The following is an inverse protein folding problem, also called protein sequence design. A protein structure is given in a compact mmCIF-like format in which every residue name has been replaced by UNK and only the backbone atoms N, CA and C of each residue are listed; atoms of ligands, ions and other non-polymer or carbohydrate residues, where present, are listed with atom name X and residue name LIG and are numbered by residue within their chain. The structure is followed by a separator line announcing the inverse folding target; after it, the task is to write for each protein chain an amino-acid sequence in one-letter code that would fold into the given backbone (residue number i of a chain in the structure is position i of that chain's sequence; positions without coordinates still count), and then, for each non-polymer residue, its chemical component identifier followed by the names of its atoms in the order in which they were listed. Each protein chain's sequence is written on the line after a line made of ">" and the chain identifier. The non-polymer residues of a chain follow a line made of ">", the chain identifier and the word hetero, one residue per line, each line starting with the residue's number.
data_IF_100289531287
#
_entry.id   IF_100289531287
#
_cell.length_a   1.000
_cell.length_b   1.000
_cell.length_c   1.000
_cell.angle_alpha   90.00
_cell.angle_beta   90.00
_cell.angle_gamma   90.00
#
_symmetry.space_group_name_H-M   'P 1'
#
loop_
_entity.id
_entity.type
_entity.pdbx_description
1 polymer ?
#
# COMPACT_ATOMS: atom_id res chain seq x y z
N UNK A 1 -0.11 -11.13 -5.36
CA UNK A 1 1.24 -11.70 -5.49
C UNK A 1 1.68 -10.11 -6.46
N UNK A 2 3.07 -9.65 -5.76
CA UNK A 2 3.53 -8.65 -6.28
C UNK A 2 4.90 -8.91 -6.34
N UNK A 3 5.55 -8.81 -7.00
CA UNK A 3 7.44 -8.90 -7.21
C UNK A 3 7.78 -7.39 -7.83
N UNK A 4 8.56 -7.50 -7.14
CA UNK A 4 9.51 -5.88 -7.55
C UNK A 4 11.29 -6.66 -7.50
N UNK A 5 12.15 -5.98 -8.27
CA UNK A 5 13.19 -6.41 -8.37
C UNK A 5 14.22 -5.45 -8.55
N UNK A 6 15.10 -5.04 -7.53
CA UNK A 6 15.74 -3.62 -7.32
C UNK A 6 17.05 -4.07 -6.78
N UNK A 7 18.30 -3.45 -6.78
CA UNK A 7 19.62 -3.39 -6.42
C UNK A 7 19.79 -5.26 -6.29
N UNK A 8 19.61 -5.82 -7.57
CA UNK A 8 20.10 -7.49 -7.18
C UNK A 8 19.00 -7.74 -5.86
N UNK A 9 18.47 -7.39 -5.54
CA UNK A 9 17.27 -8.19 -4.14
C UNK A 9 15.82 -8.14 -5.25
N UNK A 10 15.07 -9.30 -4.36
CA UNK A 10 13.53 -9.70 -5.20
C UNK A 10 12.85 -9.37 -3.65
N UNK A 11 11.67 -8.51 -3.94
CA UNK A 11 10.30 -8.07 -3.21
C UNK A 11 9.63 -9.07 -3.15
N UNK A 12 8.95 -10.03 -2.25
CA UNK A 12 7.96 -10.53 -3.08
C UNK A 12 6.36 -10.09 -1.67
N UNK A 13 5.72 -9.75 -2.00
CA UNK A 13 4.38 -9.53 -1.36
C UNK A 13 3.15 -10.31 -2.15
N UNK A 14 2.92 -11.29 -0.85
CA UNK A 14 1.82 -12.05 -1.10
C UNK A 14 0.49 -11.72 -0.46
N UNK A 15 -0.46 -11.22 -1.45
CA UNK A 15 -1.74 -10.44 -0.78
C UNK A 15 -2.82 -11.46 -1.05
N UNK A 16 -3.65 -11.52 -0.62
CA UNK A 16 -5.50 -11.78 -0.48
C UNK A 16 -6.02 -11.61 -1.89
N UNK A 17 -6.47 -12.39 -2.93
CA UNK A 17 -7.27 -12.19 -4.30
C UNK A 17 -8.12 -11.15 -3.93
N UNK A 18 -8.43 -11.03 -2.84
CA UNK A 18 -9.89 -9.80 -2.60
C UNK A 18 -9.11 -8.49 -2.12
N UNK A 19 -7.75 -8.70 -2.36
CA UNK A 19 -7.28 -7.34 -1.93
C UNK A 19 -7.65 -6.12 -2.74
N UNK A 20 -7.58 -5.20 -2.43
CA UNK A 20 -7.33 -3.84 -3.63
C UNK A 20 -5.81 -3.42 -3.72
N UNK A 21 -5.35 -2.97 -4.39
CA UNK A 21 -4.27 -3.27 -4.89
C UNK A 21 -3.50 -2.05 -5.31
N UNK A 22 -4.42 -0.80 -4.58
CA UNK A 22 -3.90 0.70 -5.43
C UNK A 22 -2.75 1.06 -5.02
N UNK A 23 -1.79 1.44 -5.76
CA UNK A 23 -0.10 1.83 -5.56
C UNK A 23 0.36 0.93 -5.30
N UNK A 24 0.29 -0.31 -5.07
CA UNK A 24 0.55 -1.49 -3.84
C UNK A 24 1.83 -1.89 -4.81
N UNK A 25 2.50 -1.58 -6.05
CA UNK A 25 3.58 -1.77 -6.34
C UNK A 25 4.99 -0.61 -5.78
N UNK A 26 4.09 0.33 -5.65
CA UNK A 26 5.05 1.28 -5.47
C UNK A 26 5.31 1.33 -4.09
N UNK A 27 4.48 1.25 -2.99
CA UNK A 27 4.82 0.69 -1.85
C UNK A 27 5.70 -0.76 -1.59
N UNK A 28 6.12 -1.58 -2.71
CA UNK A 28 6.86 -2.39 -2.83
C UNK A 28 8.29 -2.22 -3.06
N UNK A 29 8.49 -1.15 -4.08
CA UNK A 29 9.58 -0.64 -4.41
C UNK A 29 10.23 0.41 -3.41
N UNK A 30 9.03 1.43 -2.61
CA UNK A 30 9.76 1.80 -1.51
C UNK A 30 10.14 1.11 -0.18
N UNK A 31 9.36 -0.32 -0.38
CA UNK A 31 10.26 -1.29 1.00
C UNK A 31 11.29 -1.41 0.52
N UNK A 32 11.59 -1.62 -1.07
CA UNK A 32 12.65 -2.34 -1.51
C UNK A 32 14.09 -0.92 -1.13
N UNK A 33 13.59 -0.10 -1.63
CA UNK A 33 14.62 0.83 -1.28
C UNK A 33 14.82 1.14 -0.36
N UNK A 34 13.87 1.32 1.06
CA UNK A 34 14.64 1.29 2.27
C UNK A 34 15.26 0.61 2.90
N UNK A 35 14.66 -0.95 2.45
CA UNK A 35 15.53 -2.04 2.91
C UNK A 35 17.29 -2.06 2.59
N UNK A 36 17.44 -1.30 1.37
CA UNK A 36 18.71 -1.60 0.67
C UNK A 36 19.64 -0.09 1.17
N UNK A 37 18.94 0.95 1.68
CA UNK A 37 19.20 2.20 2.42
C UNK A 37 19.90 1.80 3.64
N UNK A 38 19.22 0.75 4.19
CA UNK A 38 19.72 0.28 5.45
C UNK A 38 20.61 -0.39 5.84
N UNK A 39 20.95 -1.53 4.67
CA UNK A 39 21.83 -2.90 4.82
C UNK A 39 22.72 -2.85 3.37
N UNK A 40 22.92 -1.88 2.88
CA UNK A 40 23.29 -2.18 1.62
C UNK A 40 24.85 -2.62 2.03
N UNK A 41 25.13 -1.98 2.87
CA UNK A 41 27.08 -2.56 3.40
C UNK A 41 26.83 -4.00 3.60
N UNK A 42 25.71 -4.22 4.38
CA UNK A 42 25.83 -5.95 4.90
C UNK A 42 25.76 -6.77 3.95
N UNK A 43 24.94 -6.12 2.54
CA UNK A 43 24.76 -6.75 1.19
C UNK A 43 25.67 -6.56 0.74
N UNK A 44 26.29 -5.68 0.53
CA UNK A 44 27.82 -6.12 -0.42
C UNK A 44 28.84 -6.45 0.19
N UNK A 45 29.12 -6.96 1.63
CA UNK A 45 30.18 -7.61 2.45
C UNK A 45 29.59 -9.21 2.31
N UNK A 46 28.45 -9.70 1.76
CA UNK A 46 28.36 -11.14 1.37
C UNK A 46 27.87 -11.84 3.10
N UNK A 47 27.92 -11.10 4.03
CA UNK A 47 27.83 -11.25 5.34
C UNK A 47 26.63 -11.26 5.68
N UNK A 48 25.30 -12.03 6.14
CA UNK A 48 23.96 -11.57 6.53
C UNK A 48 23.58 -12.67 7.62
N UNK A 49 23.03 -12.58 8.71
CA UNK A 49 22.25 -13.14 9.45
C UNK A 49 21.19 -12.58 9.58
N UNK A 50 19.17 -13.50 9.16
CA UNK A 50 18.38 -13.04 8.85
C UNK A 50 18.06 -12.20 10.30
N UNK A 51 18.62 -12.32 11.97
CA UNK A 51 18.44 -11.73 12.33
C UNK A 51 19.07 -10.22 12.75
N UNK A 52 19.71 -10.03 11.63
CA UNK A 52 20.06 -8.30 11.72
C UNK A 52 19.01 -7.71 10.99
N UNK A 53 17.97 -8.32 10.83
CA UNK A 53 16.74 -7.33 9.75
C UNK A 53 15.91 -7.16 10.74
N UNK A 54 15.77 -6.56 11.69
CA UNK A 54 14.35 -6.47 12.97
C UNK A 54 14.24 -5.15 12.63
N UNK A 55 15.03 -4.09 12.96
CA UNK A 55 14.90 -2.76 12.08
C UNK A 55 13.63 -2.72 11.42
N UNK A 56 14.17 -3.21 9.77
CA UNK A 56 13.27 -2.92 8.77
C UNK A 56 12.19 -3.92 9.31
N UNK A 57 11.94 -5.45 9.94
CA UNK A 57 10.58 -5.92 10.36
C UNK A 57 9.86 -4.46 11.05
N UNK A 58 10.24 -4.07 11.93
CA UNK A 58 9.38 -2.76 12.26
C UNK A 58 8.84 -1.78 11.34
N UNK A 59 10.12 -1.18 10.26
CA UNK A 59 9.33 -0.26 9.22
C UNK A 59 8.53 -0.37 8.61
N UNK A 60 8.84 -1.93 8.32
CA UNK A 60 7.97 -2.49 7.29
C UNK A 60 6.42 -2.17 7.69
N UNK A 61 6.25 -3.28 9.09
CA UNK A 61 4.70 -2.85 9.54
C UNK A 61 4.36 -2.02 9.84
N UNK A 62 5.18 -0.62 9.96
CA UNK A 62 4.37 0.55 10.00
C UNK A 62 4.25 1.09 8.62
N UNK A 63 4.23 0.85 7.45
CA UNK A 63 4.33 0.65 6.23
C UNK A 63 3.39 0.47 5.58
N UNK A 64 3.03 -0.86 6.40
CA UNK A 64 1.67 -1.23 6.05
C UNK A 64 1.00 -1.15 6.38
N UNK A 65 0.78 -0.72 7.95
CA UNK A 65 -0.02 0.08 8.55
C UNK A 65 -0.91 1.50 7.67
N UNK A 66 -0.16 2.19 7.50
CA UNK A 66 -0.43 3.33 6.84
C UNK A 66 -0.79 2.99 5.18
N UNK A 67 -0.39 1.79 4.58
CA UNK A 67 -1.18 1.72 3.72
C UNK A 67 -2.53 1.74 3.31
N UNK A 68 -2.66 0.74 4.78
CA UNK A 68 -3.98 -0.02 4.86
C UNK A 68 -4.98 1.66 5.14
N UNK A 69 -4.16 2.37 5.96
CA UNK A 69 -4.95 3.35 6.74
C UNK A 69 -5.63 4.47 5.76
N UNK A 70 -4.83 4.72 4.93
CA UNK A 70 -4.80 5.32 3.25
C UNK A 70 -5.92 4.83 2.52
N UNK A 71 -5.74 3.19 2.44
CA UNK A 71 -7.16 3.19 1.68
C UNK A 71 -8.46 3.04 2.43
N UNK A 72 -8.24 2.66 3.70
CA UNK A 72 -9.74 3.23 4.55
C UNK A 72 -9.90 4.23 4.11
N UNK A 73 -9.40 5.84 4.13
CA UNK A 73 -9.43 6.63 3.80
C UNK A 73 -10.39 7.08 2.60
N UNK A 74 -9.41 6.82 1.69
CA UNK A 74 -10.00 6.95 0.06
C UNK A 74 -11.27 6.03 -0.16
N UNK A 75 -11.87 4.75 0.43
CA UNK A 75 -12.91 4.29 0.65
C UNK A 75 -13.63 4.81 1.35
N UNK A 76 -13.78 5.61 2.09
CA UNK A 76 -14.69 6.69 2.86
C UNK A 76 -15.05 7.80 1.92
N UNK A 77 -14.28 8.59 1.51
CA UNK A 77 -14.31 9.74 0.50
C UNK A 77 -14.90 9.03 -1.03
N UNK A 78 -14.85 8.17 -1.54
CA UNK A 78 -15.68 7.15 -2.50
C UNK A 78 -16.96 6.91 -2.06
N UNK A 79 -17.60 6.20 -0.81
CA UNK A 79 -18.79 6.51 -0.41
C UNK A 79 -19.64 7.70 0.03
N UNK A 80 -18.61 9.37 0.56
CA UNK A 80 -19.25 10.17 0.60
C UNK A 80 -19.39 11.03 -0.90
N UNK A 81 -18.79 10.41 -2.13
CA UNK A 81 -18.74 11.16 -3.37
C UNK A 81 -20.47 10.01 -3.84
N UNK A 82 -20.58 8.55 -3.70
CA UNK A 82 -21.45 8.30 -4.29
C UNK A 82 -22.76 8.60 -3.38
N UNK A 83 -23.06 9.47 -2.19
CA UNK A 83 -23.97 9.79 -1.14
C UNK A 83 -24.28 10.83 -1.44
N UNK A 84 -23.74 11.88 -2.19
CA UNK A 84 -23.85 13.33 -2.74
C UNK A 84 -24.38 13.10 -3.84
N UNK A 85 -23.98 11.85 -5.25
CA UNK A 85 -24.60 11.93 -6.25
C UNK A 85 -25.90 10.89 -6.09
N UNK A 86 -26.26 10.17 -5.52
CA UNK A 86 -27.66 9.97 -5.36
C UNK A 86 -28.81 10.60 -4.37
N UNK A 87 -28.13 12.31 -3.27
CA UNK A 87 -28.98 12.53 -3.19
C UNK A 87 -29.28 13.57 -3.85
N UNK A 88 -28.58 14.31 -5.25
CA UNK A 88 -28.66 14.73 -6.10
C UNK A 88 -29.42 14.65 -7.31
N UNK A 89 -29.42 13.16 -7.63
CA UNK A 89 -30.42 12.18 -8.25
C UNK A 89 -31.85 11.65 -7.50
N UNK A 90 -31.77 11.89 -6.26
CA UNK A 90 -33.42 11.89 -5.83
C UNK A 90 -33.44 13.29 -5.59
N UNK A 91 -33.14 14.16 -5.20
CA UNK A 91 -33.42 15.58 -5.50
C UNK A 91 -34.27 16.47 -6.56
N UNK A 92 -33.07 15.76 -8.19
CA UNK A 92 -33.89 15.77 -9.49
C UNK A 92 -34.98 14.96 -9.40
N UNK A 93 -35.45 14.17 -9.46
CA UNK A 93 -36.53 13.21 -9.58
C UNK A 93 -37.79 13.50 -8.25
N UNK A 94 -37.88 14.39 -7.63
CA UNK A 94 -38.60 14.93 -6.59
C UNK A 94 -38.82 16.40 -6.71
N UNK A 95 -38.36 17.02 -8.09
CA UNK A 95 -38.48 18.65 -8.70
C UNK A 95 -38.94 18.37 -9.95
N UNK A 96 -39.02 16.96 -10.69
CA UNK A 96 -39.32 16.57 -12.09
C UNK A 96 -41.09 15.99 -11.75
N UNK A 97 -41.44 15.89 -10.86
CA UNK A 97 -42.53 15.36 -10.88
C UNK A 97 -43.74 16.14 -10.57
N UNK A 98 -43.47 17.52 -10.85
CA UNK A 98 -44.76 18.56 -10.44
C UNK A 98 -44.53 19.48 -11.89
#
# INVERSE_FOLDING_TARGET
>A
MIIVYKYNLIFVAILDKEFTKHNIREEAEKSLDMFYSLYQNEIEDNCMEVSQFFSFKTILLTQIEEYFNRLNERNLELEIGDFGFFTQAIKKLRTNSS
#
